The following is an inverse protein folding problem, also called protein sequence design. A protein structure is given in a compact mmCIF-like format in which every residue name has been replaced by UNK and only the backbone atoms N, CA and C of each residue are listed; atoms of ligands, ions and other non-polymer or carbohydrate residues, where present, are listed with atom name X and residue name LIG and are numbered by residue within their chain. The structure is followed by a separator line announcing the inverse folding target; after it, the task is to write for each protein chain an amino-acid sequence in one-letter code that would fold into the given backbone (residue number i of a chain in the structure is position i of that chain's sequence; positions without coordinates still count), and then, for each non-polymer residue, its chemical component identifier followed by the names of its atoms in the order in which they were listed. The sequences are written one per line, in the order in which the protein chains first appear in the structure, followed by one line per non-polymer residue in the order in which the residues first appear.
data_IF_346730105045
#
_entry.id   IF_346730105045
#
_cell.length_a   1.000
_cell.length_b   1.000
_cell.length_c   1.000
_cell.angle_alpha   90.00
_cell.angle_beta   90.00
_cell.angle_gamma   90.00
#
_symmetry.space_group_name_H-M   'P 1'
#
loop_
_entity.id
_entity.type
_entity.pdbx_description
1 polymer ?
#
# COMPACT_ATOMS: atom_id res chain seq x y z
N UNK A 1 19.70 8.47 -20.33
CA UNK A 1 20.61 8.26 -19.45
C UNK A 1 19.36 7.31 -18.32
N UNK A 2 18.73 7.57 -17.67
CA UNK A 2 18.03 6.98 -16.77
C UNK A 2 17.75 5.56 -17.53
N UNK A 3 16.95 5.71 -18.33
CA UNK A 3 16.80 4.44 -19.27
C UNK A 3 17.69 3.49 -19.09
N UNK A 4 19.00 3.93 -19.83
CA UNK A 4 19.63 2.80 -20.07
C UNK A 4 20.48 2.15 -18.67
N UNK A 5 20.57 3.39 -17.26
CA UNK A 5 20.84 2.78 -15.95
C UNK A 5 19.56 1.09 -15.57
N UNK A 6 18.12 1.73 -15.73
CA UNK A 6 17.66 0.87 -15.39
C UNK A 6 17.29 -0.49 -16.47
N UNK A 7 17.92 -0.45 -17.17
CA UNK A 7 18.01 -1.72 -18.17
C UNK A 7 19.64 -2.09 -17.89
N UNK A 8 20.36 -1.31 -17.52
CA UNK A 8 21.38 -2.32 -17.12
C UNK A 8 21.40 -2.83 -16.19
N UNK A 9 20.71 -2.51 -14.94
CA UNK A 9 20.46 -3.24 -13.68
C UNK A 9 19.61 -4.12 -13.99
N UNK A 10 18.77 -3.99 -14.35
CA UNK A 10 17.57 -5.22 -14.83
C UNK A 10 18.40 -6.97 -15.47
N UNK A 11 18.99 -5.73 -16.54
CA UNK A 11 19.64 -6.89 -17.70
C UNK A 11 20.85 -8.23 -16.66
N UNK A 12 21.66 -6.83 -15.43
CA UNK A 12 22.42 -7.70 -14.74
C UNK A 12 22.10 -8.69 -13.67
N UNK A 13 20.30 -8.75 -13.53
CA UNK A 13 20.08 -9.80 -12.68
C UNK A 13 19.65 -11.27 -13.47
N UNK A 14 20.29 -12.18 -12.43
CA UNK A 14 19.15 -13.22 -13.03
C UNK A 14 17.74 -13.80 -13.17
N UNK A 15 16.84 -12.99 -12.03
CA UNK A 15 15.58 -12.88 -11.90
C UNK A 15 15.14 -11.49 -12.68
N UNK A 16 14.27 -12.37 -13.87
CA UNK A 16 13.78 -11.65 -14.61
C UNK A 16 12.46 -10.33 -14.59
N UNK A 17 12.55 -9.12 -14.47
CA UNK A 17 11.55 -8.19 -13.89
C UNK A 17 10.58 -8.31 -14.39
N UNK A 18 9.35 -8.26 -14.43
CA UNK A 18 7.36 -8.24 -15.19
C UNK A 18 7.02 -7.38 -14.35
N UNK A 19 6.64 -6.05 -15.14
CA UNK A 19 5.63 -5.28 -14.68
C UNK A 19 5.93 -4.09 -15.15
N UNK A 20 5.68 -2.86 -14.42
CA UNK A 20 5.53 -1.42 -14.98
C UNK A 20 5.96 -0.61 -13.83
N UNK A 21 7.20 0.51 -14.80
CA UNK A 21 8.13 1.42 -13.92
C UNK A 21 7.70 3.14 -14.23
N UNK A 22 7.35 3.54 -13.00
CA UNK A 22 7.43 5.61 -13.55
C UNK A 22 8.23 5.96 -12.70
N UNK A 23 9.00 6.92 -13.06
CA UNK A 23 9.15 7.71 -12.30
C UNK A 23 8.72 9.25 -13.23
N UNK A 24 8.83 10.25 -12.08
CA UNK A 24 7.88 11.29 -12.49
C UNK A 24 9.14 12.80 -11.49
N UNK A 25 9.10 13.75 -12.14
CA UNK A 25 10.25 14.73 -11.64
C UNK A 25 9.00 16.23 -11.85
N UNK A 26 8.88 16.59 -10.78
CA UNK A 26 8.69 18.54 -10.34
C UNK A 26 7.38 17.88 -11.69
N UNK A 27 5.84 17.01 -11.64
CA UNK A 27 5.30 16.72 -12.21
C UNK A 27 5.51 16.13 -13.67
N UNK A 28 6.39 15.95 -14.36
CA UNK A 28 6.54 15.51 -15.46
C UNK A 28 7.09 13.96 -15.63
N UNK A 29 6.41 13.04 -16.26
CA UNK A 29 6.87 11.56 -16.49
C UNK A 29 8.21 11.74 -17.21
N UNK A 30 9.41 11.86 -16.32
CA UNK A 30 10.83 11.34 -16.96
C UNK A 30 11.10 10.17 -17.56
N UNK A 31 10.66 8.96 -17.10
CA UNK A 31 10.75 7.33 -17.43
C UNK A 31 9.02 7.10 -17.49
N UNK A 32 8.68 6.29 -18.33
CA UNK A 32 8.25 5.20 -17.63
C UNK A 32 7.79 3.90 -19.02
N UNK A 33 7.97 2.38 -18.72
CA UNK A 33 8.01 1.34 -19.37
C UNK A 33 7.48 0.28 -18.99
N UNK A 34 7.13 -0.51 -19.49
CA UNK A 34 6.24 -1.52 -19.01
C UNK A 34 7.59 -3.14 -19.80
N UNK A 35 7.38 -4.37 -18.71
CA UNK A 35 8.16 -5.55 -18.85
C UNK A 35 7.67 -6.48 -18.49
N UNK A 36 8.32 -7.62 -18.84
CA UNK A 36 7.29 -9.16 -18.77
C UNK A 36 6.06 -9.32 -19.49
N UNK A 37 5.36 -10.13 -18.79
CA UNK A 37 4.23 -10.36 -19.13
C UNK A 37 3.01 -10.03 -18.33
N UNK A 38 1.85 -9.86 -18.46
CA UNK A 38 0.71 -9.85 -17.55
C UNK A 38 0.32 -10.91 -17.32
N UNK A 39 -0.11 -11.82 -18.38
CA UNK A 39 0.29 -13.43 -18.53
C UNK A 39 1.16 -14.37 -19.07
N UNK A 40 1.22 -15.16 -18.28
CA UNK A 40 2.93 -15.99 -19.20
C UNK A 40 1.77 -17.14 -19.88
N UNK A 41 0.34 -17.59 -19.58
CA UNK A 41 0.30 -18.68 -19.87
C UNK A 41 -0.71 -18.51 -21.53
N UNK A 42 -0.89 -16.70 -22.10
CA UNK A 42 -1.36 -16.52 -23.02
C UNK A 42 -0.64 -15.60 -23.70
N UNK A 43 0.21 -15.08 -22.97
CA UNK A 43 1.79 -14.56 -24.02
C UNK A 43 1.40 -12.97 -23.98
N UNK A 44 0.24 -12.80 -22.92
CA UNK A 44 -0.27 -11.20 -22.66
C UNK A 44 1.09 -10.28 -22.01
N UNK A 45 1.69 -9.21 -22.86
CA UNK A 45 2.51 -8.48 -22.45
C UNK A 45 1.83 -7.45 -21.02
N UNK A 46 2.61 -7.03 -20.60
CA UNK A 46 2.68 -5.53 -19.87
C UNK A 46 2.47 -5.02 -20.46
N UNK A 47 1.11 -3.95 -20.33
CA UNK A 47 0.98 -2.06 -20.88
C UNK A 47 0.94 -1.59 -19.74
N UNK A 48 0.88 0.05 -20.32
CA UNK A 48 0.40 0.97 -19.20
C UNK A 48 -0.61 0.69 -18.35
N UNK A 49 -1.68 -0.38 -18.70
CA UNK A 49 -2.94 0.22 -18.23
C UNK A 49 -3.11 -1.50 -17.62
N UNK A 50 -2.13 -2.29 -17.32
CA UNK A 50 -2.10 -3.37 -16.79
C UNK A 50 -2.64 -3.13 -15.29
N UNK A 51 -3.21 -3.65 -14.76
CA UNK A 51 -3.84 -3.83 -13.37
C UNK A 51 -2.96 -4.61 -12.28
N UNK A 52 -2.29 -4.21 -11.03
CA UNK A 52 -1.63 -5.00 -10.10
C UNK A 52 -2.18 -5.01 -9.08
N UNK A 53 -2.14 -6.20 -8.17
CA UNK A 53 -2.26 -5.96 -6.60
C UNK A 53 -1.16 -5.18 -5.96
N UNK A 54 -1.46 -4.16 -5.24
CA UNK A 54 -0.20 -3.59 -4.47
C UNK A 54 -0.22 -3.38 -3.38
N UNK A 55 -1.01 -4.81 -2.88
CA UNK A 55 -0.28 -4.97 -1.72
C UNK A 55 -0.59 -3.93 -0.27
N UNK A 56 0.28 -3.59 0.65
CA UNK A 56 0.69 -2.49 1.57
C UNK A 56 0.50 -1.37 1.18
N UNK A 57 0.56 -0.83 -0.05
CA UNK A 57 0.79 0.35 -0.89
C UNK A 57 -0.72 0.70 -0.71
N UNK A 58 -1.67 0.22 -0.18
CA UNK A 58 -3.11 -0.14 0.34
C UNK A 58 -3.58 1.18 1.26
N UNK A 59 -1.87 0.81 2.52
CA UNK A 59 -2.21 1.72 3.63
C UNK A 59 -2.28 2.97 3.38
N UNK A 60 -1.52 3.97 2.36
CA UNK A 60 -1.64 5.03 1.91
C UNK A 60 -3.03 5.25 2.07
N UNK A 61 -3.65 4.78 1.23
CA UNK A 61 -5.60 5.27 0.90
C UNK A 61 -6.16 5.12 2.22
N UNK A 62 -5.93 4.00 2.84
CA UNK A 62 -6.86 4.01 4.11
C UNK A 62 -6.29 5.02 5.06
N UNK A 63 -5.22 5.18 5.22
CA UNK A 63 -4.75 6.82 6.16
C UNK A 63 -5.11 8.00 5.43
N UNK A 64 -5.43 7.88 4.19
CA UNK A 64 -5.66 9.53 3.89
C UNK A 64 -7.16 9.45 3.81
N UNK A 65 -7.80 8.18 3.61
CA UNK A 65 -9.33 8.06 3.46
C UNK A 65 -10.05 8.57 5.63
N UNK A 66 -8.91 7.68 6.53
CA UNK A 66 -8.93 8.43 7.49
C UNK A 66 -8.62 10.00 7.96
N UNK A 67 -7.49 10.81 7.70
CA UNK A 67 -7.35 11.65 7.66
C UNK A 67 -8.32 12.64 7.10
N UNK A 68 -9.17 12.52 5.73
CA UNK A 68 -10.58 13.28 5.21
C UNK A 68 -11.69 12.95 6.19
N UNK A 69 -11.60 12.17 7.48
CA UNK A 69 -12.79 12.28 8.17
C UNK A 69 -12.22 13.06 9.05
N UNK A 70 -10.62 13.44 9.76
CA UNK A 70 -10.04 14.33 10.49
C UNK A 70 -10.11 15.68 9.80
N UNK A 71 -10.29 16.04 8.71
CA UNK A 71 -10.30 16.99 7.96
C UNK A 71 -11.81 17.77 8.06
N UNK A 72 -12.86 16.79 7.50
CA UNK A 72 -14.30 16.93 8.10
C UNK A 72 -14.62 16.69 9.37
N UNK A 73 -13.56 17.04 10.23
CA UNK A 73 -14.26 16.86 12.02
C UNK A 73 -15.25 16.04 12.06
N UNK A 74 -14.75 14.60 11.64
CA UNK A 74 -15.82 13.45 11.54
C UNK A 74 -15.07 12.73 12.92
N UNK A 75 -14.10 12.57 13.30
CA UNK A 75 -13.10 11.98 13.40
C UNK A 75 -11.48 12.75 14.00
N UNK A 76 -11.29 12.34 15.25
CA UNK A 76 -10.01 12.58 16.02
C UNK A 76 -9.22 12.13 15.84
N UNK A 77 -7.57 12.33 15.77
CA UNK A 77 -6.42 11.18 15.82
C UNK A 77 -6.33 10.47 17.55
N UNK A 78 -6.90 11.39 18.39
CA UNK A 78 -7.16 10.68 19.53
C UNK A 78 -8.29 10.23 19.65
N UNK A 79 -9.24 9.99 19.11
CA UNK A 79 -10.68 9.02 19.83
C UNK A 79 -9.96 7.86 19.61
N UNK A 80 -10.52 6.55 20.47
CA UNK A 80 -10.06 5.76 21.04
C UNK A 80 -10.76 4.89 20.02
N UNK A 81 -10.27 3.47 19.67
CA UNK A 81 -11.24 2.65 18.97
C UNK A 81 -12.48 1.85 19.52
N UNK A 82 -12.67 2.39 20.89
CA UNK A 82 -13.66 1.99 21.73
C UNK A 82 -15.04 2.90 21.05
N UNK A 83 -14.68 4.10 20.79
CA UNK A 83 -15.63 5.41 20.49
C UNK A 83 -16.39 4.65 19.25
N UNK A 84 -15.94 3.78 18.49
CA UNK A 84 -16.43 3.35 16.80
C UNK A 84 -16.75 2.05 17.43
N UNK A 85 -15.63 0.77 18.05
CA UNK A 85 -16.01 -0.35 18.18
C UNK A 85 -16.21 -1.02 19.90
N UNK A 86 -17.49 -0.29 20.54
CA UNK A 86 -17.09 -0.76 22.33
C UNK A 86 -16.68 -2.24 22.58
N UNK A 87 -16.99 -2.99 21.94
CA UNK A 87 -16.44 -4.71 22.40
C UNK A 87 -15.26 -4.94 21.55
N UNK A 88 -14.24 -3.84 21.44
CA UNK A 88 -13.08 -4.18 20.70
C UNK A 88 -12.11 -3.87 22.50
N UNK A 89 -11.51 -5.15 22.48
CA UNK A 89 -10.45 -5.16 23.67
C UNK A 89 -9.26 -4.15 23.68
N UNK A 90 -9.31 -3.73 25.10
CA UNK A 90 -8.43 -2.46 25.49
C UNK A 90 -8.96 -0.95 24.29
N UNK A 91 -10.13 -1.08 23.78
CA UNK A 91 -10.42 -0.18 22.70
C UNK A 91 -10.15 1.28 23.44
N UNK A 92 -10.01 1.33 24.79
CA UNK A 92 -10.55 2.64 25.26
C UNK A 92 -8.80 3.31 25.42
N UNK A 93 -7.91 2.56 25.37
CA UNK A 93 -6.56 2.63 25.11
C UNK A 93 -5.89 2.62 23.77
N UNK A 94 -6.50 2.43 22.65
CA UNK A 94 -5.43 2.44 21.82
C UNK A 94 -6.84 3.32 20.76
N UNK A 95 -5.86 4.33 20.43
CA UNK A 95 -6.13 5.67 19.64
C UNK A 95 -6.26 5.87 18.23
N UNK A 96 -6.85 6.19 17.16
CA UNK A 96 -6.77 6.43 15.62
C UNK A 96 -5.22 6.56 15.41
N UNK A 97 -4.44 6.88 16.28
CA UNK A 97 -3.23 7.35 15.65
C UNK A 97 -2.16 6.34 16.08
N UNK A 98 -2.39 5.68 17.31
CA UNK A 98 -1.97 4.12 17.36
C UNK A 98 -1.88 3.21 15.82
N UNK A 99 -3.13 2.96 15.48
CA UNK A 99 -3.34 2.34 14.89
C UNK A 99 -2.44 2.77 13.22
N UNK A 100 -2.81 3.96 12.71
CA UNK A 100 -1.89 4.69 12.03
C UNK A 100 -0.60 4.03 11.84
N UNK A 101 -0.01 5.15 12.53
CA UNK A 101 1.72 4.55 13.48
C UNK A 101 1.93 2.92 13.95
N UNK A 102 1.46 2.09 13.31
CA UNK A 102 1.64 0.69 14.24
C UNK A 102 1.91 0.69 15.78
N UNK A 103 1.85 1.69 16.13
CA UNK A 103 1.81 1.61 17.55
C UNK A 103 0.94 1.11 18.49
N UNK A 104 -0.20 0.59 18.47
CA UNK A 104 -1.40 -0.18 19.04
C UNK A 104 -1.51 -0.93 20.27
N UNK A 105 -0.14 -1.76 19.43
CA UNK A 105 0.29 -3.05 20.22
C UNK A 105 -0.67 -4.32 19.59
N UNK A 106 -1.50 -4.48 18.96
CA UNK A 106 -2.84 -5.42 18.55
C UNK A 106 -2.19 -6.24 17.95
N UNK A 107 -2.50 -7.82 18.40
CA UNK A 107 -2.08 -8.88 17.56
C UNK A 107 -2.54 -9.08 15.51
N UNK A 108 -1.02 -9.07 15.26
CA UNK A 108 -1.73 -9.28 13.77
C UNK A 108 -1.84 -10.34 13.47
N UNK A 109 -3.21 -10.64 12.51
CA UNK A 109 -3.96 -11.98 11.97
C UNK A 109 -2.63 -12.78 11.32
N UNK A 110 -1.96 -11.76 10.59
CA UNK A 110 -1.04 -12.43 9.75
C UNK A 110 0.31 -13.21 9.86
N UNK A 111 0.32 -13.04 11.52
CA UNK A 111 1.48 -13.91 12.44
C UNK A 111 0.74 -15.36 13.25
N UNK A 112 -0.68 -15.62 13.08
CA UNK A 112 -1.46 -16.36 13.94
C UNK A 112 -1.29 -17.78 12.91
N UNK A 113 -1.30 -18.75 13.70
CA UNK A 113 -1.05 -20.22 13.12
C UNK A 113 -1.99 -20.76 11.70
N UNK A 114 -3.24 -20.21 12.05
CA UNK A 114 -4.23 -20.71 11.63
C UNK A 114 -4.82 -19.29 10.22
N UNK A 115 -3.99 -18.53 10.29
CA UNK A 115 -3.78 -17.57 8.56
C UNK A 115 -4.09 -18.25 7.61
N UNK A 116 -3.03 -18.95 7.91
CA UNK A 116 -2.84 -20.05 5.99
C UNK A 116 -4.07 -20.31 5.52
N UNK A 117 -4.81 -20.99 6.67
CA UNK A 117 -6.33 -21.63 6.62
C UNK A 117 -7.32 -20.36 6.32
N UNK A 118 -7.29 -19.82 7.24
CA UNK A 118 -8.34 -18.03 6.55
C UNK A 118 -7.92 -17.80 5.93
N UNK A 119 -7.09 -17.97 5.34
CA UNK A 119 -6.53 -16.52 4.38
C UNK A 119 -7.10 -17.17 2.79
N UNK A 120 -7.69 -18.55 3.04
CA UNK A 120 -8.26 -19.09 1.16
C UNK A 120 -9.94 -18.70 1.58
N UNK A 121 -10.84 -18.09 2.83
CA UNK A 121 -11.88 -18.09 3.08
C UNK A 121 -12.79 -16.63 2.95
N UNK A 122 -13.67 -16.45 2.34
CA UNK A 122 -14.15 -15.21 2.57
C UNK A 122 -14.27 -14.91 3.42
N UNK A 123 -14.02 -13.67 3.69
CA UNK A 123 -14.08 -13.12 4.92
C UNK A 123 -14.93 -11.81 5.48
N UNK A 124 -16.20 -11.44 5.50
CA UNK A 124 -16.50 -9.61 6.27
C UNK A 124 -15.77 -9.20 6.66
N UNK A 125 -15.62 -7.76 6.95
CA UNK A 125 -15.06 -6.92 7.74
C UNK A 125 -15.70 -7.43 9.26
N UNK A 126 -16.33 -7.99 9.19
CA UNK A 126 -16.86 -8.56 10.99
C UNK A 126 -16.09 -8.97 11.28
N UNK A 127 -16.30 -10.12 10.76
CA UNK A 127 -15.06 -11.75 10.84
C UNK A 127 -13.44 -11.44 10.74
N UNK A 128 -13.11 -10.15 10.25
CA UNK A 128 -11.99 -9.43 10.30
C UNK A 128 -11.93 -8.98 11.64
N UNK A 129 -12.83 -8.68 11.95
CA UNK A 129 -12.67 -7.71 13.50
C UNK A 129 -12.63 -8.48 14.39
N UNK A 130 -13.43 -9.91 14.16
CA UNK A 130 -14.15 -10.84 15.07
C UNK A 130 -12.79 -11.71 15.75
N UNK A 131 -11.72 -11.95 14.51
CA UNK A 131 -10.72 -12.58 14.25
C UNK A 131 -9.45 -11.69 15.29
N UNK A 132 -9.42 -10.32 14.88
CA UNK A 132 -8.65 -9.25 15.62
C UNK A 132 -8.63 -9.89 17.14
N UNK A 133 -9.81 -9.71 17.42
CA UNK A 133 -10.47 -9.32 18.58
C UNK A 133 -9.73 -10.87 19.54
N UNK A 134 -9.34 -11.89 18.43
CA UNK A 134 -8.79 -12.77 19.40
C UNK A 134 -7.65 -13.02 19.35
N UNK A 135 -6.66 -12.27 18.44
CA UNK A 135 -5.06 -12.62 18.62
C UNK A 135 -4.82 -11.26 20.23
N UNK A 136 -3.91 -12.52 20.44
CA UNK A 136 -2.64 -11.82 21.87
C UNK A 136 -2.47 -10.37 21.15
N UNK A 137 -2.57 -9.33 22.61
CA UNK A 137 -1.71 -8.43 22.53
C UNK A 137 -0.47 -8.43 21.80
N UNK A 138 0.65 -7.99 21.74
CA UNK A 138 1.84 -7.43 21.07
C UNK A 138 2.52 -6.91 22.46
N UNK A 139 2.05 -5.53 22.62
CA UNK A 139 2.93 -4.33 23.34
C UNK A 139 1.81 -3.55 23.84
N UNK A 140 1.89 -2.87 25.13
CA UNK A 140 1.53 -2.16 25.64
C UNK A 140 0.96 -0.67 24.56
N UNK A 141 -0.42 -0.32 24.10
CA UNK A 141 -0.31 0.62 23.45
C UNK A 141 0.32 1.76 23.23
N UNK A 142 1.01 2.27 22.25
CA UNK A 142 1.74 4.13 22.24
C UNK A 142 3.67 3.59 22.52
N UNK A 143 3.60 2.18 23.22
CA UNK A 143 4.98 2.17 23.09
C UNK A 143 6.00 1.29 22.48
N UNK A 144 5.72 0.78 21.61
CA UNK A 144 6.47 -0.06 20.91
C UNK A 144 5.88 0.06 19.43
N UNK A 145 6.50 0.09 18.25
CA UNK A 145 6.30 -0.27 16.68
C UNK A 145 6.39 -1.48 16.34
N UNK A 146 5.20 -2.26 16.39
CA UNK A 146 4.66 -3.61 15.50
C UNK A 146 3.90 -3.20 14.69
N UNK A 147 4.54 -3.50 13.10
CA UNK A 147 4.35 -3.19 11.97
C UNK A 147 2.42 -4.03 11.83
N UNK A 148 1.40 -3.76 11.65
CA UNK A 148 0.30 -4.66 11.71
C UNK A 148 -0.90 -4.52 10.80
N UNK A 149 -0.94 -5.71 10.01
CA UNK A 149 -1.88 -5.17 9.11
C UNK A 149 -3.22 -4.91 9.62
N UNK A 150 -3.49 -5.95 10.33
CA UNK A 150 -4.59 -6.18 11.91
C UNK A 150 -4.94 -4.13 12.09
N UNK A 151 -4.52 -3.86 12.89
CA UNK A 151 -4.35 -1.93 12.89
C UNK A 151 -4.99 -1.34 11.61
N UNK A 152 -4.69 -1.46 10.50
CA UNK A 152 -5.26 -1.05 9.34
C UNK A 152 -6.59 -1.68 9.10
N UNK A 153 -6.53 -3.05 9.41
CA UNK A 153 -8.30 -3.25 8.77
C UNK A 153 -9.32 -2.54 10.18
N UNK A 154 -8.85 -2.47 11.07
CA UNK A 154 -9.49 -2.19 12.05
C UNK A 154 -10.16 -0.65 11.55
N UNK A 155 -8.57 -0.21 11.36
CA UNK A 155 -9.25 2.07 10.41
C UNK A 155 -10.12 1.13 9.64
N UNK A 156 -10.02 0.78 8.47
CA UNK A 156 -11.36 0.62 7.25
C UNK A 156 -12.69 -0.07 7.93
N UNK A 157 -12.65 -0.66 8.80
CA UNK A 157 -13.81 -1.11 9.78
C UNK A 157 -14.20 0.50 10.23
N UNK A 158 -13.57 1.10 11.26
CA UNK A 158 -13.66 2.82 11.69
C UNK A 158 -13.97 3.49 10.23
N UNK A 159 -13.93 3.36 9.30
CA UNK A 159 -14.26 4.35 8.15
C UNK A 159 -15.75 3.65 7.43
N UNK A 160 -15.81 2.77 7.79
CA UNK A 160 -17.39 2.39 7.21
C UNK A 160 -18.45 2.61 8.40
N UNK A 161 -18.00 2.48 9.85
CA UNK A 161 -19.20 2.94 10.71
C UNK A 161 -19.21 4.38 10.73
N UNK A 162 -17.82 5.49 10.81
CA UNK A 162 -18.57 6.67 10.35
C UNK A 162 -19.15 7.05 9.43
N UNK A 163 -18.98 6.81 7.95
CA UNK A 163 -19.21 7.17 6.82
C UNK A 163 -20.86 6.20 6.66
N UNK A 164 -21.07 5.62 7.42
CA UNK A 164 -22.34 4.46 6.79
C UNK A 164 -21.87 3.93 4.90
N UNK A 165 -21.01 4.57 4.55
CA UNK A 165 -20.31 3.56 3.38
C UNK A 165 -19.63 2.26 3.68
N UNK A 166 -19.75 1.55 2.72
CA UNK A 166 -18.64 0.24 2.79
C UNK A 166 -17.28 0.97 2.00
N UNK A 167 -16.44 0.31 2.72
CA UNK A 167 -14.60 0.76 3.09
C UNK A 167 -14.23 1.04 1.23
N UNK A 168 -14.99 0.64 0.08
CA UNK A 168 -14.42 0.63 -1.10
C UNK A 168 -15.33 1.66 -1.98
N UNK A 169 -16.85 2.18 -1.51
CA UNK A 169 -17.24 3.13 -2.08
C UNK A 169 -17.04 4.69 -1.23
N UNK A 170 -16.61 4.21 0.12
CA UNK A 170 -15.85 5.78 0.59
C UNK A 170 -14.11 5.91 -0.12
N UNK A 171 -13.61 5.19 -0.60
CA UNK A 171 -12.57 5.13 -1.48
C UNK A 171 -12.99 5.87 -2.64
N UNK A 172 -13.84 5.27 -3.33
CA UNK A 172 -13.78 5.74 -4.45
C UNK A 172 -14.60 7.37 -4.71
N UNK A 173 -15.55 6.72 -3.61
CA UNK A 173 -16.22 8.78 -3.58
C UNK A 173 -15.40 9.54 -3.33
N UNK A 174 -14.46 9.38 -2.60
CA UNK A 174 -13.59 10.18 -1.90
C UNK A 174 -12.06 10.38 -2.43
N UNK A 175 -11.48 9.63 -3.07
CA UNK A 175 -10.42 9.74 -3.28
C UNK A 175 -10.46 9.08 -4.93
N UNK A 176 -10.90 8.19 -5.65
CA UNK A 176 -10.90 7.32 -6.94
C UNK A 176 -11.40 8.22 -7.44
N UNK A 177 -12.43 8.92 -7.58
CA UNK A 177 -13.22 9.88 -8.63
C UNK A 177 -12.53 11.50 -8.82
N UNK A 178 -12.39 11.84 -7.38
CA UNK A 178 -12.20 13.36 -7.14
C UNK A 178 -10.43 13.29 -8.36
N UNK A 179 -9.50 12.44 -8.30
CA UNK A 179 -8.19 11.93 -9.00
C UNK A 179 -8.73 11.29 -10.17
N UNK A 180 -9.77 11.43 -10.87
CA UNK A 180 -9.66 9.80 -12.11
C UNK A 180 -9.07 9.20 -12.13
N UNK A 181 -9.36 8.06 -11.06
CA UNK A 181 -8.52 6.93 -10.88
C UNK A 181 -9.44 5.48 -10.65
N UNK A 182 -9.44 5.71 -12.23
CA UNK A 182 -10.39 4.75 -13.25
C UNK A 182 -10.15 2.84 -13.15
N UNK A 183 -8.85 3.02 -12.64
CA UNK A 183 -8.17 2.00 -12.63
C UNK A 183 -7.72 1.24 -11.29
N UNK A 184 -8.29 2.13 -10.46
CA UNK A 184 -7.63 1.34 -9.01
C UNK A 184 -9.18 0.71 -8.16
N UNK A 185 -8.86 0.11 -7.57
CA UNK A 185 -10.25 -0.26 -6.79
C UNK A 185 -9.99 -1.42 -5.79
N UNK A 186 -11.11 -1.87 -4.70
CA UNK A 186 -11.00 -3.09 -3.95
C UNK A 186 -10.94 -4.49 -4.67
N UNK A 187 -9.92 -4.99 -4.31
CA UNK A 187 -9.85 -6.37 -5.29
C UNK A 187 -10.72 -7.57 -4.25
N UNK A 188 -11.47 -7.96 -5.62
CA UNK A 188 -12.37 -9.57 -5.12
C UNK A 188 -12.15 -10.72 -6.27
N UNK A 189 -12.10 -11.36 -5.38
CA UNK A 189 -11.68 -12.93 -5.98
C UNK A 189 -12.50 -13.35 -7.24
N UNK A 190 -14.45 -12.67 -6.76
CA UNK A 190 -15.33 -13.14 -7.53
C UNK A 190 -15.82 -12.15 -8.99
N UNK A 191 -14.55 -11.11 -9.15
CA UNK A 191 -14.97 -10.05 -10.20
C UNK A 191 -14.27 -10.11 -11.03
N UNK A 192 -14.30 -10.23 -12.15
CA UNK A 192 -13.64 -10.47 -13.63
C UNK A 192 -13.11 -8.85 -13.53
N UNK A 193 -11.96 -8.36 -13.35
CA UNK A 193 -11.12 -7.51 -13.29
C UNK A 193 -10.63 -6.69 -14.85
N UNK A 194 -10.75 -6.52 -15.72
CA UNK A 194 -10.06 -5.91 -16.90
C UNK A 194 -8.79 -5.60 -16.66
N UNK A 195 -8.00 -6.24 -17.59
CA UNK A 195 -5.87 -6.24 -17.45
C UNK A 195 -5.86 -6.45 -16.38
N UNK A 196 -6.11 -6.98 -16.09
CA UNK A 196 -5.44 -7.51 -14.37
C UNK A 196 -4.39 -8.40 -14.75
N UNK A 197 -3.25 -8.23 -14.65
CA UNK A 197 -2.17 -8.96 -14.25
C UNK A 197 -2.86 -10.47 -13.52
N UNK A 198 -1.97 -11.89 -13.99
CA UNK A 198 -1.89 -12.85 -13.25
C UNK A 198 -0.40 -12.81 -12.75
N UNK A 199 -0.63 -13.39 -11.26
CA UNK A 199 0.43 -13.15 -10.02
C UNK A 199 1.54 -14.86 -10.00
N UNK A 200 2.64 -14.23 -10.02
CA UNK A 200 3.44 -15.63 -10.74
C UNK A 200 4.71 -15.47 -9.38
N UNK A 201 5.41 -16.59 -8.95
CA UNK A 201 6.37 -16.50 -7.73
C UNK A 201 7.11 -17.52 -8.49
N UNK A 202 8.75 -17.88 -7.79
CA UNK A 202 9.15 -18.77 -7.71
C UNK A 202 9.49 -19.87 -6.85
N UNK A 203 9.32 -21.28 -7.58
CA UNK A 203 9.23 -22.26 -6.69
C UNK A 203 10.95 -22.51 -5.97
N UNK A 204 10.96 -23.85 -5.38
CA UNK A 204 12.27 -23.98 -4.78
C UNK A 204 13.75 -24.30 -5.39
N UNK A 205 13.25 -24.27 -7.19
CA UNK A 205 14.04 -24.99 -7.89
C UNK A 205 13.95 -23.65 -8.75
N UNK A 206 14.01 -22.02 -8.54
CA UNK A 206 13.68 -21.13 -9.13
C UNK A 206 13.02 -21.46 -10.21
N UNK A 207 11.89 -22.51 -10.49
CA UNK A 207 10.78 -22.35 -11.74
C UNK A 207 9.59 -21.02 -11.57
N UNK A 208 9.08 -20.46 -12.36
CA UNK A 208 8.01 -19.86 -12.44
C UNK A 208 7.14 -20.78 -12.50
N UNK A 209 5.83 -20.20 -11.44
CA UNK A 209 4.91 -20.64 -10.96
C UNK A 209 3.34 -19.76 -10.37
N UNK A 210 2.78 -20.43 -10.86
CA UNK A 210 1.76 -19.53 -10.14
C UNK A 210 1.53 -18.86 -8.66
N UNK A 211 1.28 -18.05 -8.03
CA UNK A 211 1.03 -17.61 -7.01
C UNK A 211 -0.30 -18.39 -6.50
N UNK A 212 0.20 -18.66 -5.15
CA UNK A 212 -0.55 -19.43 -3.97
C UNK A 212 -1.81 -18.43 -3.96
N UNK A 213 -2.74 -19.21 -3.92
CA UNK A 213 -4.69 -18.38 -3.89
C UNK A 213 -4.48 -17.84 -2.13
N UNK A 214 -5.26 -16.42 -2.38
CA UNK A 214 -5.23 -16.16 -1.39
C UNK A 214 -6.70 -15.55 -1.88
N UNK A 215 -8.04 -15.20 -0.98
CA UNK A 215 -9.25 -14.64 -0.73
C UNK A 215 -9.01 -13.37 -0.44
N UNK A 216 -8.58 -12.19 -1.42
CA UNK A 216 -8.82 -10.75 -1.20
C UNK A 216 -9.05 -10.11 0.19
N UNK A 217 -10.43 -10.36 0.47
CA UNK A 217 -11.64 -9.96 1.27
C UNK A 217 -10.53 -9.95 2.83
N UNK A 218 -9.75 -11.12 2.76
CA UNK A 218 -8.28 -10.97 3.85
C UNK A 218 -7.51 -9.95 3.65
N UNK A 219 -7.15 -9.33 2.88
CA UNK A 219 -6.52 -8.25 2.52
C UNK A 219 -7.16 -6.82 2.86
N UNK A 220 -8.32 -6.87 2.67
CA UNK A 220 -9.18 -5.64 3.25
C UNK A 220 -8.18 -4.44 2.83
N UNK A 221 -8.51 -2.85 3.94
CA UNK A 221 -8.16 -2.00 3.74
C UNK A 221 -6.65 -2.03 4.10
N UNK A 222 -5.90 -3.39 4.89
CA UNK A 222 -4.04 -3.30 4.94
C UNK A 222 -3.48 -3.35 3.38
N UNK A 223 -4.28 -4.03 2.73
CA UNK A 223 -3.30 -4.79 1.39
C UNK A 223 -4.44 -5.22 0.54
N UNK A 224 -5.69 -4.25 0.21
CA UNK A 224 -6.69 -5.16 -0.71
C UNK A 224 -6.93 -4.54 -2.27
N UNK A 225 -5.66 -3.57 -2.27
CA UNK A 225 -6.31 -2.62 -3.77
C UNK A 225 -5.60 -3.39 -4.88
N UNK A 226 -5.52 -3.01 -6.13
CA UNK A 226 -5.21 -3.14 -7.35
C UNK A 226 -4.98 -2.14 -7.75
N UNK A 227 -4.39 -1.74 -8.62
CA UNK A 227 -4.33 0.11 -9.38
C UNK A 227 -3.18 -0.31 -10.62
N UNK A 228 -2.76 0.77 -11.25
CA UNK A 228 -1.71 1.23 -12.44
C UNK A 228 -0.95 1.97 -11.62
N UNK A 229 0.37 1.92 -12.87
CA UNK A 229 1.31 3.12 -12.53
C UNK A 229 0.96 4.28 -12.90
N UNK A 230 -0.14 4.56 -13.37
CA UNK A 230 -1.19 6.27 -14.02
C UNK A 230 -1.86 6.17 -13.01
N UNK A 231 -2.84 5.75 -12.37
CA UNK A 231 -3.39 5.99 -11.41
C UNK A 231 -2.64 6.43 -9.92
N UNK A 232 -1.98 5.53 -9.53
CA UNK A 232 -0.63 5.90 -8.83
C UNK A 232 -0.06 7.10 -9.10
N UNK A 233 0.37 7.94 -10.18
CA UNK A 233 0.72 8.93 -10.32
C UNK A 233 -0.55 10.08 -10.25
N UNK A 234 -1.81 9.68 -10.57
CA UNK A 234 -2.44 10.87 -10.29
C UNK A 234 -2.95 10.96 -8.47
N UNK A 235 -2.42 9.97 -7.79
CA UNK A 235 -3.23 9.95 -6.55
C UNK A 235 -1.40 10.86 -6.11
N UNK A 236 -0.15 10.69 -6.82
CA UNK A 236 0.61 11.40 -6.22
C UNK A 236 0.89 13.39 -6.96
N UNK A 237 0.18 13.14 -7.22
CA UNK A 237 -0.76 14.87 -7.99
C UNK A 237 -1.19 15.64 -6.86
N UNK A 238 -2.59 14.16 -6.87
CA UNK A 238 -3.44 14.90 -5.78
C UNK A 238 -3.17 14.70 -4.50
N UNK A 239 -1.70 14.11 -4.05
CA UNK A 239 -1.05 14.71 -2.76
C UNK A 239 -0.16 15.91 -3.01
N UNK A 240 0.39 16.04 -3.94
CA UNK A 240 0.86 17.38 -3.81
C UNK A 240 0.96 18.37 -4.22
N UNK A 241 -0.41 18.53 -4.78
CA UNK A 241 -1.55 19.43 -4.90
C UNK A 241 -2.72 20.08 -3.95
N UNK A 242 -2.38 19.34 -2.67
CA UNK A 242 -3.25 19.40 -1.95
C UNK A 242 -4.83 19.30 -2.05
N UNK A 243 -5.55 18.17 -3.18
CA UNK A 243 -6.10 18.24 -3.70
C UNK A 243 -7.46 17.09 -3.57
N UNK A 244 -6.78 16.39 -2.18
CA UNK A 244 -7.35 15.33 -1.32
C UNK A 244 -7.38 16.25 0.39
N UNK A 245 -6.26 16.48 0.72
CA UNK A 245 -6.15 16.76 1.96
C UNK A 245 -5.45 18.47 2.20
N UNK A 246 -5.76 19.05 2.86
CA UNK A 246 -4.95 20.58 3.36
C UNK A 246 -3.49 20.33 3.24
N UNK A 247 -3.04 20.49 3.08
CA UNK A 247 -1.31 21.14 3.35
C UNK A 247 -0.92 21.15 5.14
N UNK A 248 -1.68 21.82 5.54
CA UNK A 248 -1.53 21.17 7.25
C UNK A 248 -1.47 20.04 7.15
N UNK A 249 -2.78 19.18 6.90
CA UNK A 249 -2.98 17.39 7.48
C UNK A 249 -2.48 16.53 6.43
N UNK A 250 -1.80 16.93 5.06
CA UNK A 250 -0.88 16.32 4.86
C UNK A 250 0.44 16.51 5.49
N UNK A 251 1.35 17.36 5.61
CA UNK A 251 2.29 17.68 6.38
C UNK A 251 1.92 16.76 7.67
N UNK A 252 0.91 16.57 8.50
CA UNK A 252 0.94 15.99 9.40
C UNK A 252 0.94 14.25 8.63
N UNK A 253 0.79 13.78 8.30
CA UNK A 253 0.49 12.46 7.45
C UNK A 253 2.60 11.87 7.37
N UNK A 254 3.23 12.81 7.17
CA UNK A 254 4.36 12.72 6.75
C UNK A 254 5.93 13.13 8.08
N UNK A 255 5.09 13.46 8.95
CA UNK A 255 5.23 13.30 10.43
C UNK A 255 6.27 12.08 11.18
N UNK A 256 7.36 12.31 10.89
CA UNK A 256 7.92 10.69 11.65
C UNK A 256 7.66 10.46 13.22
N UNK A 257 6.79 9.37 13.34
CA UNK A 257 6.17 8.85 14.56
C UNK A 257 8.17 7.76 15.09
N UNK A 258 7.39 6.89 16.15
CA UNK A 258 8.40 5.72 16.22
C UNK A 258 8.68 4.95 15.03
N UNK A 259 10.23 4.56 14.87
CA UNK A 259 10.89 3.50 14.20
C UNK A 259 10.48 4.40 12.69
N UNK A 260 10.50 5.65 12.53
CA UNK A 260 10.69 6.53 10.72
C UNK A 260 8.98 6.52 10.17
N UNK A 261 7.90 6.16 10.94
CA UNK A 261 6.69 5.29 10.61
C UNK A 261 5.53 6.39 10.74
N UNK A 262 4.97 7.40 9.55
CA UNK A 262 4.18 7.79 9.50
C UNK A 262 2.79 7.79 9.61
N UNK A 263 1.74 8.32 8.56
CA UNK A 263 0.24 7.83 8.65
C UNK A 263 0.34 6.76 6.91
N UNK A 264 0.86 5.74 7.17
CA UNK A 264 0.64 5.42 5.74
C UNK A 264 2.40 5.24 4.86
N UNK A 265 3.40 5.65 5.82
CA UNK A 265 4.65 6.09 5.17
C UNK A 265 5.43 5.52 6.39
N UNK A 266 6.81 5.01 5.24
CA UNK A 266 7.54 5.04 6.11
C UNK A 266 8.72 6.28 5.30
N UNK A 267 9.38 6.86 6.79
CA UNK A 267 10.04 8.13 6.57
C UNK A 267 11.66 8.17 6.99
N UNK A 268 12.27 8.43 6.14
CA UNK A 268 14.08 8.63 5.94
C UNK A 268 14.65 9.11 5.86
N UNK A 269 16.07 9.58 6.04
CA UNK A 269 16.62 10.45 5.35
C UNK A 269 17.92 9.68 4.55
N UNK A 270 17.61 10.15 3.63
CA UNK A 270 18.78 9.85 2.61
C UNK A 270 20.22 10.07 3.20
N UNK A 271 21.24 9.83 2.60
CA UNK A 271 22.58 9.77 2.43
C UNK A 271 23.03 11.07 2.08
N UNK A 272 22.22 11.93 1.06
CA UNK A 272 21.96 13.69 0.86
C UNK A 272 21.08 14.38 1.67
N UNK A 273 20.68 13.78 2.88
CA UNK A 273 20.18 14.44 3.75
C UNK A 273 18.54 14.56 3.31
N UNK A 274 17.92 14.25 1.97
CA UNK A 274 16.76 14.43 1.55
C UNK A 274 15.85 13.55 2.20
N UNK A 275 14.37 13.81 2.49
CA UNK A 275 13.18 12.94 3.35
C UNK A 275 12.61 12.45 2.18
N UNK A 276 12.89 10.75 1.95
CA UNK A 276 12.43 10.05 1.29
C UNK A 276 11.27 9.53 2.10
N UNK A 277 9.87 9.67 1.77
CA UNK A 277 8.40 8.52 2.44
C UNK A 277 8.35 7.61 1.14
N UNK A 278 7.96 6.33 1.77
CA UNK A 278 7.53 5.03 0.89
C UNK A 278 7.06 4.22 1.68
N UNK A 279 6.13 3.29 0.95
CA UNK A 279 5.66 2.58 1.31
C UNK A 279 5.92 1.41 0.27
N UNK A 280 6.56 -0.18 0.20
CA UNK A 280 6.54 -1.19 0.16
C UNK A 280 5.25 -2.11 -0.35
N UNK A 281 4.42 -2.82 -0.74
CA UNK A 281 3.42 -3.93 -0.99
C UNK A 281 4.13 -5.09 -1.48
N UNK A 282 3.77 -5.94 -0.82
CA UNK A 282 3.61 -7.44 -1.20
C UNK A 282 1.96 -8.27 -1.03
N UNK A 283 2.12 -9.15 -1.82
CA UNK A 283 1.00 -9.90 -1.52
C UNK A 283 1.07 -11.48 -2.56
N UNK A 284 0.64 -12.50 -2.08
CA UNK A 284 0.68 -13.62 -3.12
C UNK A 284 0.50 -12.84 -4.88
N UNK A 285 1.80 -13.12 -5.63
CA UNK A 285 2.68 -13.11 -7.05
C UNK A 285 2.35 -11.44 -7.23
N UNK A 286 2.68 -10.77 -6.42
CA UNK A 286 2.79 -9.37 -6.43
C UNK A 286 3.40 -8.55 -5.49
N UNK A 287 4.23 -7.83 -5.69
CA UNK A 287 4.98 -6.89 -5.34
C UNK A 287 5.01 -5.30 -5.99
N UNK A 288 4.94 -4.00 -4.70
CA UNK A 288 4.67 -2.73 -5.32
C UNK A 288 6.26 -2.56 -4.87
N UNK A 289 6.13 -0.87 -4.83
CA UNK A 289 6.89 0.17 -4.40
C UNK A 289 6.52 1.55 -4.86
N UNK A 290 6.15 2.68 -3.52
CA UNK A 290 5.93 3.45 -4.05
C UNK A 290 6.62 4.75 -2.75
N UNK A 291 7.82 5.55 -3.83
CA UNK A 291 8.80 6.55 -3.16
C UNK A 291 8.19 7.29 -3.78
N UNK A 292 8.46 8.83 -2.77
CA UNK A 292 8.57 10.17 -3.22
C UNK A 292 9.98 10.51 -2.28
N UNK A 293 10.76 11.60 -3.46
CA UNK A 293 12.01 12.30 -2.39
C UNK A 293 11.19 13.90 -2.10
N UNK A 294 10.69 13.82 -1.18
CA UNK A 294 10.19 15.61 -1.16
C UNK A 294 10.72 16.53 -1.34
N UNK A 295 12.39 16.95 -0.76
CA UNK A 295 12.69 18.17 -1.50
C UNK A 295 12.74 18.11 -2.88
N UNK A 296 12.92 16.89 -4.06
CA UNK A 296 13.16 17.25 -5.25
C UNK A 296 11.99 17.11 -5.98
N UNK A 297 10.73 16.67 -5.11
CA UNK A 297 9.51 16.95 -6.09
C UNK A 297 9.45 15.35 -6.92
N UNK A 298 10.37 14.27 -6.63
CA UNK A 298 9.92 12.96 -7.62
C UNK A 298 9.76 11.72 -6.74
N UNK A 299 9.29 10.96 -7.69
CA UNK A 299 8.44 10.07 -7.40
C UNK A 299 8.83 8.85 -8.36
N UNK A 300 8.86 7.59 -7.67
CA UNK A 300 9.13 6.57 -8.18
C UNK A 300 7.97 5.30 -7.63
N UNK A 301 7.77 4.86 -8.61
CA UNK A 301 6.43 4.05 -8.70
C UNK A 301 6.69 2.34 -9.65
N UNK A 302 6.86 1.15 -8.98
CA UNK A 302 7.34 0.21 -9.39
C UNK A 302 6.30 -0.95 -8.56
N UNK A 303 5.61 -1.34 -10.18
CA UNK A 303 4.81 -2.22 -9.75
C UNK A 303 4.79 -3.78 -10.78
N UNK A 304 4.73 -4.78 -9.91
CA UNK A 304 5.47 -6.33 -10.61
C UNK A 304 4.32 -7.38 -10.14
N UNK A 305 4.01 -8.08 -11.41
CA UNK A 305 3.24 -9.39 -11.02
C UNK A 305 4.40 -10.50 -10.63
N UNK A 306 5.09 -10.32 -10.04
CA UNK A 306 6.26 -11.23 -8.96
C UNK A 306 6.17 -11.18 -7.94
N UNK A 307 6.38 -12.00 -7.20
CA UNK A 307 6.60 -12.24 -5.43
C UNK A 307 8.35 -12.16 -5.54
N UNK A 308 8.64 -10.95 -5.69
CA UNK A 308 9.99 -10.74 -6.01
C UNK A 308 10.79 -9.84 -4.96
N UNK A 309 12.06 -9.14 -4.77
CA UNK A 309 12.42 -8.22 -3.88
C UNK A 309 12.79 -7.20 -5.13
N UNK A 310 13.26 -7.66 -6.21
CA UNK A 310 13.62 -6.91 -7.23
C UNK A 310 12.96 -5.38 -7.62
N UNK A 311 11.52 -5.93 -6.89
CA UNK A 311 10.79 -4.29 -7.01
C UNK A 311 11.47 -3.45 -6.06
N UNK A 312 11.43 -3.66 -4.94
CA UNK A 312 11.86 -2.34 -3.95
C UNK A 312 13.40 -2.38 -4.25
N UNK A 313 14.16 -3.18 -4.49
CA UNK A 313 15.49 -3.09 -4.75
C UNK A 313 16.13 -2.03 -5.69
N UNK A 314 15.21 -2.54 -7.31
CA UNK A 314 15.00 -1.30 -8.47
C UNK A 314 14.71 -0.06 -8.00
N UNK A 315 13.55 -0.22 -7.07
CA UNK A 315 13.28 1.50 -6.75
C UNK A 315 14.56 2.21 -5.47
N UNK A 316 15.15 1.38 -4.90
CA UNK A 316 16.20 2.27 -4.35
C UNK A 316 16.92 2.43 -4.60
N UNK A 317 17.38 1.19 -6.24
CA UNK A 317 19.10 1.76 -6.94
C UNK A 317 17.96 2.80 -7.67
N UNK A 318 17.12 3.30 -8.26
CA UNK A 318 16.62 4.68 -9.31
C UNK A 318 17.01 5.75 -8.08
N UNK A 319 16.88 5.71 -6.56
CA UNK A 319 17.10 7.12 -5.56
C UNK A 319 18.20 7.25 -5.49
N UNK A 320 19.13 6.05 -5.52
CA UNK A 320 20.50 6.14 -5.10
C UNK A 320 21.28 6.89 -6.54
N UNK A 321 20.59 6.23 -7.82
CA UNK A 321 21.04 7.15 -9.10
C UNK A 321 20.78 8.23 -9.67
N UNK A 322 19.81 9.10 -8.70
CA UNK A 322 19.19 9.77 -8.96
C UNK A 322 20.41 11.07 -8.22
N UNK A 323 20.15 10.56 -6.92
CA UNK A 323 20.93 11.43 -5.90
C UNK A 323 22.42 11.72 -6.11
N UNK A 324 22.66 10.43 -6.94
CA UNK A 324 24.43 10.85 -7.42
C UNK A 324 24.66 11.84 -8.46
N UNK A 325 23.50 12.14 -9.36
CA UNK A 325 23.33 13.20 -10.38
C UNK A 325 23.53 14.65 -10.43
N UNK A 326 22.51 14.73 -8.81
CA UNK A 326 22.29 15.78 -8.79
C UNK A 326 22.46 16.62 -7.09
#
# INVERSE_FOLDING_TARGET
LLKSYIHSFLNAKEEKFSGNIVVSCQGETIYKESFGKANYEWDIPNTAITKYRIGSVTKIFTAIAILTLVEEKKLQLHNTVADFIPTFPKGNQITIEHLLTHTSGIGNITDQPDFLLKSYQLQSPDDLINWIISCSFKSIPGKEFNYSNSGYIVLGKIIEVISGLSYEEFLKKRIFQPLSMINTGLDANETIQKHKASGYELDANNNMCHASFINMSNTYSAGGLFSTVEDLQLLDDGIKNYSLLSKNITSQMFSSGLCGYGYGWNIIKTKKNNTLVFHHGGINGFTSSYLRLIEKNMTIIVLSNMSTLLTSTLADEIVTYIENRH
#
